data_IF_017053978797
#
_entry.id   IF_017053978797
#
_cell.length_a   1.000
_cell.length_b   1.000
_cell.length_c   1.000
_cell.angle_alpha   90.00
_cell.angle_beta   90.00
_cell.angle_gamma   90.00
#
_symmetry.space_group_name_H-M   'P 1'
#
loop_
_entity.id
_entity.type
_entity.pdbx_description
1 polymer ?
#
# COMPACT_ATOMS: atom_id res chain seq x y z
N UNK A 1 -5.70 39.10 -7.04
CA UNK A 1 -5.49 37.30 -7.25
C UNK A 1 -5.76 36.70 -5.96
N UNK A 2 -7.02 35.67 -6.04
CA UNK A 2 -8.15 35.36 -4.73
C UNK A 2 -7.12 34.19 -4.29
N UNK A 3 -7.32 33.75 -3.23
CA UNK A 3 -6.99 32.73 -2.09
C UNK A 3 -8.12 31.66 -2.47
N UNK A 4 -8.11 30.79 -3.58
CA UNK A 4 -8.95 29.72 -3.83
C UNK A 4 -8.15 28.42 -3.83
N UNK A 5 -6.54 28.60 -3.92
CA UNK A 5 -6.04 27.13 -4.40
C UNK A 5 -5.66 26.47 -3.25
N UNK A 6 -6.11 25.92 -2.06
CA UNK A 6 -5.37 25.52 -1.39
C UNK A 6 -6.15 24.20 -1.53
N UNK A 7 -5.59 23.23 -2.53
CA UNK A 7 -5.64 22.01 -2.12
C UNK A 7 -6.43 21.31 -1.06
N UNK A 8 -6.95 20.84 -0.90
CA UNK A 8 -7.42 19.91 0.72
C UNK A 8 -7.24 18.93 0.30
N UNK A 9 -6.09 18.25 0.66
CA UNK A 9 -5.33 16.93 0.87
C UNK A 9 -5.89 16.33 2.04
N UNK A 10 -7.46 15.57 1.92
CA UNK A 10 -7.51 14.84 3.10
C UNK A 10 -7.14 13.16 3.07
N UNK A 11 -6.41 12.49 3.43
CA UNK A 11 -6.01 11.13 3.51
C UNK A 11 -6.92 10.68 3.17
N UNK A 12 -7.80 10.68 2.17
CA UNK A 12 -8.77 9.38 1.38
C UNK A 12 -7.48 8.63 0.31
N UNK A 13 -7.37 7.16 0.22
CA UNK A 13 -6.84 6.45 -0.57
C UNK A 13 -6.76 7.46 -2.15
N UNK A 14 -5.92 7.36 -2.75
CA UNK A 14 -5.99 7.99 -4.21
C UNK A 14 -7.39 7.47 -5.04
N UNK A 15 -8.22 8.48 -4.96
CA UNK A 15 -9.51 7.65 -5.90
C UNK A 15 -8.86 8.05 -7.52
N UNK A 16 -9.46 6.71 -8.10
CA UNK A 16 -9.26 6.48 -9.53
C UNK A 16 -9.68 8.26 -10.53
N UNK A 17 -10.08 8.99 -10.19
CA UNK A 17 -9.80 10.30 -11.08
C UNK A 17 -9.24 11.15 -10.54
N UNK A 18 -8.51 11.42 -8.84
CA UNK A 18 -7.15 11.92 -8.53
C UNK A 18 -6.14 11.46 -9.26
N UNK A 19 -5.74 10.02 -9.64
CA UNK A 19 -4.58 8.92 -9.99
C UNK A 19 -4.82 9.69 -10.86
N UNK A 20 -6.04 9.57 -12.01
CA UNK A 20 -5.86 10.14 -13.69
C UNK A 20 -6.19 11.13 -13.65
N UNK A 21 -5.92 11.66 -12.96
CA UNK A 21 -5.58 13.52 -13.36
C UNK A 21 -4.22 13.83 -13.02
N UNK A 22 -3.76 13.35 -12.15
CA UNK A 22 -2.39 13.74 -11.80
C UNK A 22 -1.38 12.99 -12.69
N UNK A 23 -2.24 11.44 -13.87
CA UNK A 23 -1.37 11.24 -14.75
C UNK A 23 -1.51 11.95 -16.08
N UNK A 24 -2.70 12.75 -16.32
CA UNK A 24 -2.65 13.56 -17.75
C UNK A 24 -2.07 15.16 -17.44
N UNK A 25 -1.84 15.36 -16.46
CA UNK A 25 -1.24 16.58 -15.75
C UNK A 25 0.14 16.68 -16.17
N UNK A 26 1.33 15.41 -15.46
CA UNK A 26 2.14 14.74 -15.63
C UNK A 26 2.49 14.79 -16.90
N UNK A 27 1.75 13.94 -18.02
CA UNK A 27 1.83 13.53 -19.21
C UNK A 27 2.05 15.06 -20.25
N UNK A 28 1.39 16.19 -19.74
CA UNK A 28 1.33 17.53 -20.48
C UNK A 28 0.46 17.27 -22.10
N UNK A 29 -0.33 16.03 -22.01
CA UNK A 29 -0.68 16.23 -22.69
C UNK A 29 -2.42 16.65 -22.92
N UNK A 30 -2.75 17.19 -23.79
CA UNK A 30 -4.15 17.83 -24.17
C UNK A 30 -5.40 16.59 -23.89
N UNK A 31 -6.21 16.63 -23.34
CA UNK A 31 -7.32 15.60 -23.36
C UNK A 31 -7.65 15.51 -25.26
N UNK A 32 -7.80 16.13 -26.17
CA UNK A 32 -7.52 15.97 -27.62
C UNK A 32 -6.71 14.97 -28.18
N UNK A 33 -5.39 15.50 -27.65
CA UNK A 33 -3.87 14.07 -27.63
C UNK A 33 -4.64 13.00 -27.82
N UNK A 34 -4.89 13.06 -25.76
CA UNK A 34 -5.44 11.72 -25.13
C UNK A 34 -5.84 10.70 -25.61
N UNK A 35 -7.14 11.34 -26.61
CA UNK A 35 -8.18 10.57 -27.52
C UNK A 35 -7.72 10.17 -28.71
N UNK A 36 -6.77 11.14 -29.29
CA UNK A 36 -6.06 10.34 -30.72
C UNK A 36 -5.28 9.72 -30.46
N UNK A 37 -4.44 9.12 -29.33
CA UNK A 37 -3.87 8.57 -28.58
C UNK A 37 -4.39 7.10 -28.49
N UNK A 38 -5.51 7.24 -27.73
CA UNK A 38 -6.48 6.18 -27.41
C UNK A 38 -7.34 5.46 -28.87
N UNK A 39 -7.57 6.44 -29.38
CA UNK A 39 -7.96 5.74 -31.27
C UNK A 39 -7.15 4.93 -31.43
N UNK A 40 -5.75 5.36 -31.73
CA UNK A 40 -4.89 4.73 -32.10
C UNK A 40 -4.20 3.30 -31.98
N UNK A 41 -4.88 2.93 -30.72
CA UNK A 41 -4.72 1.77 -29.90
C UNK A 41 -6.05 1.37 -29.99
N UNK A 42 -6.76 1.42 -30.72
CA UNK A 42 -8.58 0.59 -31.50
C UNK A 42 -9.22 1.19 -30.12
N UNK A 43 -9.18 2.08 -29.23
CA UNK A 43 -10.48 2.62 -28.28
C UNK A 43 -11.03 3.69 -28.94
N UNK A 44 -12.51 3.11 -28.81
CA UNK A 44 -13.30 4.82 -29.13
C UNK A 44 -13.57 5.46 -28.15
N UNK A 45 -13.06 5.94 -27.31
CA UNK A 45 -13.22 7.22 -26.54
C UNK A 45 -13.43 8.73 -27.25
N UNK A 46 -13.69 9.47 -26.33
CA UNK A 46 -13.78 10.76 -26.38
C UNK A 46 -13.91 11.79 -25.39
N UNK A 47 -12.64 13.06 -26.11
CA UNK A 47 -12.30 14.05 -24.80
C UNK A 47 -13.57 14.39 -23.60
N UNK A 48 -15.09 14.53 -24.31
CA UNK A 48 -15.63 14.39 -23.35
C UNK A 48 -15.67 13.38 -22.10
N UNK A 49 -15.93 12.04 -22.47
CA UNK A 49 -15.70 10.53 -22.01
C UNK A 49 -14.45 11.04 -21.12
N UNK A 50 -13.39 11.39 -21.40
CA UNK A 50 -12.16 11.28 -20.18
C UNK A 50 -12.09 12.12 -19.23
N UNK A 51 -12.96 13.50 -19.89
CA UNK A 51 -12.98 14.72 -18.61
C UNK A 51 -14.22 14.28 -17.76
N UNK A 52 -14.51 13.53 -18.36
CA UNK A 52 -15.71 13.12 -16.94
C UNK A 52 -15.62 12.39 -15.78
N UNK A 53 -14.44 11.52 -16.55
CA UNK A 53 -13.64 10.31 -15.97
C UNK A 53 -12.84 11.06 -14.75
N UNK A 54 -11.28 12.00 -15.12
CA UNK A 54 -11.13 12.56 -14.25
C UNK A 54 -11.42 13.44 -13.65
N UNK A 55 -12.94 14.15 -13.58
CA UNK A 55 -13.82 14.64 -12.69
C UNK A 55 -14.46 13.94 -11.83
N UNK A 56 -14.32 12.49 -11.69
CA UNK A 56 -15.11 11.80 -10.95
C UNK A 56 -16.47 11.78 -11.11
N UNK A 57 -17.00 12.47 -12.85
CA UNK A 57 -18.07 12.60 -12.88
C UNK A 57 -18.49 10.76 -13.89
N UNK A 58 -17.96 10.17 -14.05
CA UNK A 58 -18.24 8.53 -14.76
C UNK A 58 -17.57 7.98 -13.36
N UNK A 59 -17.88 6.94 -13.08
CA UNK A 59 -17.20 5.78 -12.24
C UNK A 59 -16.15 5.38 -13.43
N UNK A 60 -14.56 5.02 -12.29
CA UNK A 60 -14.04 3.92 -13.44
C UNK A 60 -13.90 3.04 -14.60
N UNK A 61 -13.52 3.35 -15.64
CA UNK A 61 -13.63 3.03 -16.64
C UNK A 61 -13.25 1.32 -16.87
N UNK A 62 -13.46 0.78 -17.51
CA UNK A 62 -13.30 -0.55 -17.81
C UNK A 62 -12.11 -0.88 -18.05
N UNK A 63 -11.40 -2.15 -17.89
CA UNK A 63 -10.06 -2.72 -17.49
C UNK A 63 -9.10 -1.89 -18.85
N UNK A 64 -9.80 -2.49 -19.61
CA UNK A 64 -9.13 -1.91 -21.27
C UNK A 64 -8.88 -0.88 -21.39
N UNK A 65 -9.67 -0.05 -21.26
CA UNK A 65 -9.79 1.63 -21.52
C UNK A 65 -8.81 2.41 -20.31
N UNK A 66 -8.77 1.45 -18.83
CA UNK A 66 -7.74 1.88 -17.68
C UNK A 66 -6.43 1.63 -18.15
N UNK A 67 -6.08 0.02 -18.48
CA UNK A 67 -4.97 0.21 -18.78
C UNK A 67 -4.28 1.03 -20.32
N UNK A 68 -5.25 1.21 -21.32
CA UNK A 68 -5.33 2.17 -22.61
C UNK A 68 -4.80 3.97 -21.86
N UNK A 69 -5.67 4.27 -21.23
CA UNK A 69 -5.25 5.38 -20.60
C UNK A 69 -3.98 5.68 -19.93
N UNK A 70 -3.55 5.05 -19.00
CA UNK A 70 -2.99 4.87 -17.87
C UNK A 70 -1.39 4.94 -18.90
N UNK A 71 -1.14 4.12 -19.84
CA UNK A 71 -0.13 3.70 -20.79
C UNK A 71 -0.06 5.26 -21.97
N UNK A 72 -1.25 5.80 -22.23
CA UNK A 72 -1.36 6.70 -23.18
C UNK A 72 -0.68 7.88 -22.80
N UNK A 73 -0.90 8.25 -21.50
CA UNK A 73 -0.79 8.97 -20.19
C UNK A 73 1.04 8.89 -19.66
N UNK A 74 1.73 7.61 -19.74
CA UNK A 74 3.06 7.45 -19.27
C UNK A 74 2.75 7.15 -17.67
N UNK A 75 1.11 6.78 -17.09
CA UNK A 75 1.14 6.48 -15.76
C UNK A 75 1.11 4.78 -15.10
N UNK A 76 1.27 4.94 -14.32
CA UNK A 76 1.16 2.95 -13.90
C UNK A 76 -0.02 2.56 -13.89
N UNK A 77 -0.27 2.13 -14.74
CA UNK A 77 -1.50 0.95 -15.13
C UNK A 77 -1.96 -0.05 -13.84
N UNK A 78 -0.92 -0.50 -13.45
CA UNK A 78 -1.61 -1.30 -12.03
C UNK A 78 -2.19 -0.45 -11.33
N UNK A 79 -1.70 0.60 -10.55
CA UNK A 79 -1.75 1.45 -9.74
C UNK A 79 -3.31 1.96 -9.82
N UNK A 80 -3.75 2.28 -11.00
CA UNK A 80 -4.79 2.94 -11.79
C UNK A 80 -6.12 1.96 -12.11
N UNK A 81 -5.52 0.76 -12.23
CA UNK A 81 -6.75 -0.89 -12.28
C UNK A 81 -7.35 -1.06 -11.05
N UNK A 82 -5.94 -0.93 -10.02
CA UNK A 82 -6.53 -1.30 -8.18
C UNK A 82 -7.75 -0.31 -7.80
N UNK A 83 -6.76 0.98 -8.20
CA UNK A 83 -7.74 1.94 -7.63
C UNK A 83 -8.99 2.15 -8.31
N UNK A 84 -9.40 1.69 -9.46
CA UNK A 84 -10.74 1.35 -10.46
C UNK A 84 -11.46 0.19 -9.77
N UNK A 85 -10.94 -0.81 -9.13
CA UNK A 85 -11.31 -1.89 -8.52
C UNK A 85 -11.64 -1.21 -7.05
N UNK A 86 -11.19 -0.64 -6.28
CA UNK A 86 -11.64 -0.31 -4.64
C UNK A 86 -12.48 0.44 -4.72
N UNK A 87 -12.51 1.51 -5.89
CA UNK A 87 -13.64 1.77 -5.64
C UNK A 87 -15.09 1.35 -6.42
N UNK A 88 -14.91 0.44 -7.52
CA UNK A 88 -16.54 -0.52 -7.71
C UNK A 88 -16.44 -1.51 -6.73
N UNK A 89 -15.52 -1.87 -5.83
CA UNK A 89 -15.53 -3.10 -4.78
C UNK A 89 -17.34 -2.64 -3.96
N UNK A 90 -17.85 -3.93 -3.60
CA UNK A 90 -18.51 -3.57 -2.11
C UNK A 90 -18.06 -3.08 -1.30
N UNK A 91 -19.03 -2.75 -0.18
CA UNK A 91 -18.23 -2.05 0.96
C UNK A 91 -17.69 -2.79 2.06
N UNK A 92 -17.85 -4.16 1.52
CA UNK A 92 -17.25 -5.23 2.60
C UNK A 92 -16.26 -5.55 2.32
N UNK A 93 -15.74 -5.96 0.90
CA UNK A 93 -14.33 -5.72 0.54
C UNK A 93 -13.33 -4.55 -0.01
N UNK A 94 -14.09 -3.46 0.19
CA UNK A 94 -13.43 -1.89 0.06
C UNK A 94 -12.43 -2.09 0.74
N UNK A 95 -12.55 -2.05 2.12
CA UNK A 95 -11.95 -2.32 3.72
C UNK A 95 -10.83 -2.79 3.45
N UNK A 96 -10.68 -4.07 2.97
CA UNK A 96 -9.73 -5.30 2.65
C UNK A 96 -8.84 -4.56 2.20
N UNK A 97 -8.78 -4.22 0.55
CA UNK A 97 -8.55 -3.84 -0.13
C UNK A 97 -7.78 -2.51 -0.44
N UNK A 98 -8.80 -1.47 0.78
CA UNK A 98 -7.75 -0.29 1.32
C UNK A 98 -6.43 -0.58 2.18
N UNK A 99 -6.61 -1.56 3.60
CA UNK A 99 -5.55 -2.35 4.16
C UNK A 99 -4.17 -3.20 3.47
N UNK A 100 -4.89 -3.32 2.06
CA UNK A 100 -3.91 -4.47 1.20
C UNK A 100 -2.95 -3.14 0.43
N UNK A 101 -3.75 -2.00 -0.51
CA UNK A 101 -3.03 -0.92 -1.05
C UNK A 101 -2.45 -0.06 0.27
N UNK A 102 -2.55 -0.08 1.23
CA UNK A 102 -1.84 0.59 2.72
C UNK A 102 -0.32 0.12 2.85
N UNK A 103 -0.76 -1.14 3.01
CA UNK A 103 0.76 -2.45 3.18
C UNK A 103 1.40 -1.96 1.82
N UNK A 104 1.09 -2.05 0.76
CA UNK A 104 1.83 -2.08 -0.11
C UNK A 104 2.68 -0.81 -0.49
N UNK A 105 1.47 0.25 0.03
CA UNK A 105 2.90 2.08 0.23
C UNK A 105 3.64 1.56 1.37
N UNK A 106 3.72 0.97 2.66
CA UNK A 106 4.47 0.56 3.58
C UNK A 106 5.38 0.20 2.79
N UNK A 107 5.50 -1.02 2.33
CA UNK A 107 6.41 -2.01 1.48
C UNK A 107 7.47 -1.23 0.20
N UNK A 108 6.57 -0.36 -0.40
CA UNK A 108 6.89 0.36 -1.53
C UNK A 108 8.15 1.54 -0.22
N UNK A 109 7.72 2.19 0.39
CA UNK A 109 8.08 3.11 1.35
C UNK A 109 9.62 2.32 1.63
N UNK A 110 9.66 1.18 2.39
CA UNK A 110 10.76 0.19 2.79
C UNK A 110 11.60 0.38 1.40
N UNK A 111 10.78 0.18 0.22
CA UNK A 111 12.05 -0.23 -0.74
C UNK A 111 12.69 0.67 -1.42
N UNK A 112 12.21 1.79 -1.25
CA UNK A 112 12.58 3.27 -1.28
C UNK A 112 14.23 3.76 -0.54
N UNK A 113 13.75 3.60 0.77
CA UNK A 113 15.04 3.63 1.92
C UNK A 113 15.98 2.88 1.37
N UNK A 114 15.54 1.45 1.32
CA UNK A 114 16.74 0.81 0.94
C UNK A 114 17.45 0.78 -0.08
N UNK A 115 16.84 1.14 -1.06
CA UNK A 115 17.16 1.46 -2.58
C UNK A 115 18.13 2.54 -2.09
N UNK A 116 17.81 3.37 -1.34
CA UNK A 116 18.39 5.05 -1.35
C UNK A 116 19.97 4.55 -0.53
N UNK A 117 19.78 3.63 0.47
CA UNK A 117 21.09 3.63 1.49
C UNK A 117 22.10 2.68 0.43
N UNK A 118 21.39 1.45 -0.43
CA UNK A 118 22.17 0.52 -1.16
C UNK A 118 22.89 1.67 -2.00
N UNK A 119 22.48 2.70 -2.66
CA UNK A 119 22.99 3.11 -3.80
C UNK A 119 23.98 3.98 -3.25
N UNK A 120 23.85 4.88 -2.17
CA UNK A 120 24.89 5.40 -1.55
C UNK A 120 26.20 4.48 -0.72
N UNK A 121 25.80 3.66 -0.25
CA UNK A 121 26.76 2.47 0.07
C UNK A 121 27.40 2.15 -1.40
N UNK A 122 27.15 1.87 -1.86
CA UNK A 122 27.65 1.20 -3.79
C UNK A 122 28.43 2.24 -4.46
N UNK A 123 27.77 3.45 -4.32
CA UNK A 123 28.80 4.75 -5.06
C UNK A 123 29.20 5.88 -4.08
N UNK A 124 28.74 5.98 -2.87
CA UNK A 124 29.83 7.18 -2.00
C UNK A 124 28.97 8.21 -1.96
N UNK A 125 28.34 8.29 -2.99
CA UNK A 125 27.09 9.69 -3.32
C UNK A 125 25.78 9.55 -3.07
N UNK A 126 25.25 10.52 -2.73
CA UNK A 126 23.87 11.01 -2.81
C UNK A 126 22.99 10.83 -4.04
N UNK A 127 21.97 10.11 -3.89
CA UNK A 127 21.30 10.26 -5.25
C UNK A 127 20.13 10.88 -4.44
N UNK A 128 19.72 12.36 -5.41
CA UNK A 128 18.91 13.45 -5.00
C UNK A 128 17.80 12.98 -5.64
N UNK A 129 17.64 12.12 -6.60
CA UNK A 129 16.17 12.17 -7.22
C UNK A 129 15.37 11.09 -6.08
N UNK A 130 16.16 9.77 -5.66
CA UNK A 130 15.80 9.08 -4.61
C UNK A 130 15.11 9.32 -3.26
N UNK A 131 16.07 10.91 -2.80
CA UNK A 131 15.82 11.65 -1.62
C UNK A 131 14.49 12.72 -2.07
N UNK A 132 14.29 12.96 -3.14
CA UNK A 132 13.39 13.99 -3.15
C UNK A 132 11.65 12.81 -3.18
N UNK A 133 11.95 11.56 -3.48
CA UNK A 133 10.89 10.09 -3.64
C UNK A 133 10.29 10.09 -2.12
N UNK A 134 11.98 9.82 -1.41
CA UNK A 134 11.56 9.65 -0.19
C UNK A 134 10.61 10.92 0.53
N UNK A 135 11.08 12.12 0.27
CA UNK A 135 10.26 12.82 0.80
C UNK A 135 8.87 13.14 0.66
N UNK A 136 8.55 13.02 -1.48
CA UNK A 136 7.29 13.20 -1.02
C UNK A 136 6.50 11.64 -0.72
N UNK A 137 6.94 10.58 -0.62
CA UNK A 137 6.42 9.57 0.13
C UNK A 137 6.22 9.35 1.12
N UNK A 138 7.29 10.48 2.31
CA UNK A 138 7.43 10.84 3.88
C UNK A 138 5.71 11.64 4.04
N UNK A 139 6.03 13.01 3.59
CA UNK A 139 4.07 13.80 3.29
C UNK A 139 3.19 12.80 3.41
N UNK A 140 3.32 11.62 2.30
CA UNK A 140 1.81 10.80 1.66
C UNK A 140 1.93 10.36 2.77
N UNK A 141 2.70 9.17 3.31
CA UNK A 141 2.98 8.54 4.68
C UNK A 141 2.47 9.11 5.86
N UNK A 142 3.33 10.17 6.22
CA UNK A 142 2.76 11.07 7.29
C UNK A 142 0.92 11.57 7.33
N UNK A 143 0.64 11.54 6.57
CA UNK A 143 -0.93 11.82 6.10
C UNK A 143 -2.02 11.00 6.03
N UNK A 144 -1.55 9.82 5.84
CA UNK A 144 -2.23 8.30 5.84
C UNK A 144 -2.33 7.23 7.04
N UNK A 145 -0.59 7.74 7.45
CA UNK A 145 -0.87 6.78 8.97
C UNK A 145 -0.40 7.42 10.35
N UNK A 146 -0.78 8.63 10.07
CA UNK A 146 -0.40 10.16 11.18
C UNK A 146 1.28 9.90 11.48
N UNK A 147 1.85 8.97 10.82
CA UNK A 147 3.64 8.79 11.50
C UNK A 147 4.28 9.35 10.19
N UNK A 148 5.03 10.48 11.05
CA UNK A 148 5.66 11.41 10.22
C UNK A 148 7.80 10.58 10.69
N UNK A 149 8.63 10.63 9.44
CA UNK A 149 9.65 10.59 10.03
C UNK A 149 10.50 11.68 9.28
N UNK A 150 11.63 12.14 9.95
CA UNK A 150 12.42 12.61 10.44
C UNK A 150 13.48 12.97 9.17
N UNK A 151 12.89 12.76 7.56
CA UNK A 151 14.11 11.97 6.73
C UNK A 151 14.67 13.62 6.11
N UNK A 152 14.29 14.68 7.19
CA UNK A 152 15.47 16.16 6.79
C UNK A 152 16.98 15.26 6.93
N UNK A 153 17.47 14.21 7.84
CA UNK A 153 18.58 14.04 7.93
C UNK A 153 19.42 13.51 6.97
N UNK A 154 18.82 12.48 6.06
CA UNK A 154 19.22 12.17 4.57
C UNK A 154 20.15 12.39 4.21
N UNK A 155 19.99 14.15 3.66
CA UNK A 155 20.99 15.02 3.04
C UNK A 155 22.31 14.69 3.16
N UNK A 156 22.54 15.05 5.17
CA UNK A 156 23.70 15.25 5.75
C UNK A 156 24.47 13.59 6.20
N UNK A 157 23.26 12.59 6.07
CA UNK A 157 23.53 11.35 6.92
C UNK A 157 22.31 10.23 6.34
N UNK A 158 23.28 9.51 5.24
CA UNK A 158 22.52 8.78 4.22
C UNK A 158 22.36 7.61 4.90
N UNK A 159 23.41 6.61 5.94
CA UNK A 159 22.66 5.42 6.61
C UNK A 159 22.18 5.64 7.55
N UNK A 160 21.46 7.09 7.95
CA UNK A 160 20.30 6.94 8.80
C UNK A 160 18.91 6.70 7.97
N UNK A 161 18.48 6.49 7.02
CA UNK A 161 17.83 5.36 6.25
C UNK A 161 18.00 4.16 7.08
N UNK A 162 18.86 3.73 7.72
CA UNK A 162 18.60 2.08 8.00
C UNK A 162 17.88 2.57 9.62
N UNK A 163 17.89 3.79 10.35
CA UNK A 163 17.24 3.79 11.66
C UNK A 163 15.70 4.09 11.63
N UNK A 164 15.46 4.64 10.03
CA UNK A 164 14.23 4.92 9.71
C UNK A 164 13.30 3.40 9.19
N UNK A 165 14.39 2.60 8.73
CA UNK A 165 13.47 1.07 8.21
C UNK A 165 13.30 0.32 9.86
N UNK A 166 14.65 0.48 10.81
CA UNK A 166 14.04 -0.18 12.22
C UNK A 166 12.76 0.51 12.67
N UNK A 167 12.88 1.36 12.52
CA UNK A 167 11.51 2.16 13.42
C UNK A 167 9.81 1.83 12.74
N UNK A 168 10.18 1.58 11.35
CA UNK A 168 9.24 1.50 10.45
C UNK A 168 8.90 0.06 10.85
N UNK A 169 9.84 -0.63 11.03
CA UNK A 169 9.58 -2.34 10.93
C UNK A 169 8.98 -2.83 12.47
N UNK A 170 9.89 -2.00 13.66
CA UNK A 170 9.00 -2.17 14.81
C UNK A 170 7.49 -1.50 15.12
N UNK A 171 7.04 -0.55 14.50
CA UNK A 171 6.05 0.38 14.57
C UNK A 171 4.99 -0.94 13.62
N UNK A 172 4.76 -1.05 12.36
CA UNK A 172 4.40 -1.54 11.50
C UNK A 172 4.33 -3.02 11.29
N UNK A 173 5.67 -3.97 11.32
CA UNK A 173 5.70 -5.24 11.44
C UNK A 173 6.67 -5.89 12.22
N UNK A 174 6.49 -5.57 13.31
CA UNK A 174 7.34 -5.93 14.65
C UNK A 174 7.92 -7.66 14.18
N UNK A 175 6.82 -7.96 13.95
CA UNK A 175 7.20 -9.99 13.36
C UNK A 175 7.75 -10.28 12.43
N UNK A 176 7.67 -9.55 11.52
CA UNK A 176 7.92 -10.10 10.42
C UNK A 176 9.53 -9.99 9.86
N UNK A 177 10.28 -10.84 8.92
CA UNK A 177 11.82 -11.07 8.69
C UNK A 177 12.00 -10.48 7.62
N UNK A 178 10.84 -10.87 6.76
CA UNK A 178 11.47 -9.64 5.61
C UNK A 178 9.49 -9.54 4.77
N UNK A 179 10.02 -9.02 3.91
CA UNK A 179 9.11 -8.46 3.03
C UNK A 179 9.44 -8.65 1.31
N UNK A 180 8.33 -8.74 0.30
CA UNK A 180 8.22 -8.79 -0.83
C UNK A 180 7.24 -7.35 -1.48
N UNK A 181 8.67 -6.75 -2.27
CA UNK A 181 7.69 -5.87 -3.16
C UNK A 181 8.46 -5.76 -4.54
N UNK A 182 7.47 -5.95 -5.86
CA UNK A 182 7.35 -5.75 -7.27
C UNK A 182 8.30 -6.74 -7.48
N UNK A 183 8.47 -7.98 -6.95
CA UNK A 183 9.09 -9.75 -7.08
C UNK A 183 10.46 -9.17 -6.33
N UNK A 184 10.79 -8.12 -5.79
CA UNK A 184 12.36 -8.35 -5.24
C UNK A 184 12.07 -8.54 -3.29
N UNK A 185 12.97 -9.68 -3.03
CA UNK A 185 12.65 -10.33 -1.53
C UNK A 185 13.55 -9.23 -1.23
N UNK A 186 13.39 -8.29 0.23
CA UNK A 186 13.97 -7.98 0.84
C UNK A 186 13.83 -8.29 2.67
N UNK A 187 15.27 -8.49 2.83
CA UNK A 187 15.49 -9.28 4.19
C UNK A 187 15.73 -8.53 5.48
N UNK A 188 14.84 -7.95 6.65
CA UNK A 188 14.84 -6.88 7.47
C UNK A 188 16.25 -7.34 8.25
N UNK A 189 16.90 -9.03 8.51
CA UNK A 189 17.91 -9.38 8.54
C UNK A 189 19.51 -8.48 8.18
N UNK A 190 19.53 -7.75 7.36
CA UNK A 190 20.25 -7.26 6.48
C UNK A 190 20.68 -5.47 7.10
N UNK A 191 19.27 -5.34 7.54
CA UNK A 191 19.38 -3.74 8.10
C UNK A 191 19.00 -3.99 9.44
N UNK A 192 18.87 -4.84 9.83
CA UNK A 192 17.98 -4.44 11.67
C UNK A 192 18.60 -6.01 12.09
N UNK A 193 19.39 -5.94 13.59
CA UNK A 193 19.39 -6.94 14.33
C UNK A 193 18.46 -7.62 15.16
N UNK A 194 18.67 -8.79 15.44
CA UNK A 194 17.88 -9.21 16.41
C UNK A 194 17.27 -8.66 17.46
N UNK A 195 18.24 -7.94 18.08
CA UNK A 195 17.50 -6.97 19.09
C UNK A 195 16.84 -5.58 18.63
N UNK A 196 16.51 -5.40 17.51
CA UNK A 196 15.96 -4.34 16.75
C UNK A 196 16.64 -3.34 16.93
N UNK A 197 17.95 -3.62 16.92
CA UNK A 197 19.38 -2.65 16.52
C UNK A 197 19.38 -1.87 14.79
N UNK A 198 19.37 -0.64 14.67
CA UNK A 198 20.37 -0.89 13.00
C UNK A 198 21.76 -1.58 12.91
N UNK A 199 21.63 -2.41 11.68
CA UNK A 199 22.67 -2.76 11.76
C UNK A 199 23.46 -1.76 10.49
N UNK A 200 24.37 -1.55 11.06
CA UNK A 200 25.94 -0.56 10.24
C UNK A 200 27.02 -1.35 9.90
N UNK A 201 27.97 -0.73 8.81
CA UNK A 201 29.06 -1.47 9.07
C UNK A 201 29.89 -1.07 9.68
N UNK A 202 29.21 0.46 10.47
CA UNK A 202 29.84 1.31 11.33
C UNK A 202 29.16 1.90 12.08
N UNK A 203 28.67 2.41 13.14
CA UNK A 203 27.87 3.18 13.51
C UNK A 203 28.55 4.92 13.31
N UNK A 204 27.93 5.95 12.67
CA UNK A 204 28.73 7.17 12.55
C UNK A 204 28.13 8.19 13.20
N UNK A 205 26.68 7.91 13.36
CA UNK A 205 25.36 9.37 14.08
C UNK A 205 24.87 9.50 15.42
N UNK A 206 25.96 9.19 16.78
CA UNK A 206 24.95 9.06 17.89
C UNK A 206 24.38 10.33 18.35
N UNK A 207 24.53 11.52 17.87
CA UNK A 207 23.53 12.75 17.92
C UNK A 207 22.94 12.97 17.79
N UNK A 208 22.65 12.16 16.56
CA UNK A 208 20.94 12.17 15.79
C UNK A 208 20.08 11.39 16.08
N UNK A 209 20.22 10.78 16.90
CA UNK A 209 19.53 9.67 18.24
C UNK A 209 18.64 10.43 19.08
N UNK A 210 19.83 11.20 19.78
CA UNK A 210 19.23 11.69 21.00
C UNK A 210 18.06 13.23 20.10
N UNK A 211 18.18 14.06 18.82
CA UNK A 211 17.61 14.71 18.51
C UNK A 211 15.87 14.32 17.90
N UNK A 212 16.68 12.74 17.70
CA UNK A 212 15.19 12.13 16.88
C UNK A 212 14.58 11.34 18.51
N UNK A 213 14.67 11.30 19.19
CA UNK A 213 14.56 10.60 20.45
C UNK A 213 13.07 12.02 21.19
N UNK A 214 13.43 13.26 21.08
CA UNK A 214 13.20 14.33 21.52
C UNK A 214 11.94 14.79 20.82
N UNK A 215 12.25 14.49 19.65
CA UNK A 215 11.00 14.74 18.22
C UNK A 215 9.69 13.81 17.99
N UNK A 216 10.40 12.89 18.42
CA UNK A 216 9.51 11.39 18.51
C UNK A 216 8.44 11.90 19.51
N UNK A 217 9.27 12.24 20.96
CA UNK A 217 8.11 11.92 22.41
C UNK A 217 7.95 13.29 22.00
N UNK A 218 7.70 14.85 21.63
CA UNK A 218 7.25 15.79 21.15
C UNK A 218 6.23 15.94 20.20
N UNK A 219 6.25 15.12 19.21
CA UNK A 219 4.92 14.52 18.27
C UNK A 219 4.09 13.49 18.88
N UNK A 220 4.46 12.84 19.90
CA UNK A 220 3.73 11.82 20.45
C UNK A 220 3.11 12.65 21.55
N UNK A 221 3.50 14.01 22.14
CA UNK A 221 2.87 14.68 23.29
C UNK A 221 1.89 15.81 22.64
N UNK A 222 2.34 16.12 21.56
CA UNK A 222 1.32 16.92 20.45
C UNK A 222 0.33 16.62 19.99
N UNK A 223 0.57 14.96 19.57
CA UNK A 223 -0.99 14.36 19.37
C UNK A 223 -1.60 14.39 20.83
N UNK A 224 -2.99 15.23 20.46
CA UNK A 224 -3.72 14.87 21.13
C UNK A 224 -4.43 13.05 20.69
N UNK A 225 -4.68 12.17 21.66
CA UNK A 225 -4.74 10.87 21.68
C UNK A 225 -6.28 10.88 20.16
N UNK A 226 -5.53 10.63 18.97
CA UNK A 226 -6.92 10.75 18.22
C UNK A 226 -7.12 9.22 18.59
N UNK A 227 -7.85 9.02 18.10
CA UNK A 227 -8.56 7.74 18.13
C UNK A 227 -7.91 7.19 17.19
N UNK A 228 -7.05 6.45 18.06
CA UNK A 228 -6.22 5.22 17.55
C UNK A 228 -7.68 4.26 16.87
N UNK A 229 -8.10 4.52 15.64
CA UNK A 229 -8.14 3.23 15.01
C UNK A 229 -7.36 2.34 15.21
N UNK A 230 -7.31 1.69 16.52
CA UNK A 230 -6.75 0.33 16.22
C UNK A 230 -7.00 -0.69 14.91
N UNK A 231 -5.87 -1.22 14.38
CA UNK A 231 -6.28 -2.02 13.34
C UNK A 231 -7.30 -3.17 14.12
N UNK A 232 -8.68 -3.04 13.13
CA UNK A 232 -9.41 -3.56 14.14
C UNK A 232 -9.03 -4.54 14.84
N UNK A 233 -9.48 -4.51 16.08
CA UNK A 233 -8.77 -5.46 16.70
C UNK A 233 -9.86 -6.63 16.84
N UNK A 234 -9.61 -7.90 15.36
CA UNK A 234 -10.59 -8.91 15.05
C UNK A 234 -10.89 -10.01 16.04
N UNK A 235 -11.14 -9.53 17.34
CA UNK A 235 -12.32 -10.07 17.95
C UNK A 235 -13.44 -9.36 17.40
N UNK A 236 -13.46 -8.71 16.12
CA UNK A 236 -15.07 -9.20 16.03
C UNK A 236 -15.89 -10.09 16.66
N UNK A 237 -16.37 -10.38 17.68
CA UNK A 237 -17.11 -11.01 18.29
C UNK A 237 -17.86 -12.22 17.02
N UNK A 238 -16.74 -13.16 16.72
CA UNK A 238 -17.43 -14.28 15.57
C UNK A 238 -18.62 -14.17 15.86
N UNK A 239 -19.68 -14.42 15.69
CA UNK A 239 -20.86 -14.81 16.55
C UNK A 239 -20.54 -16.31 16.87
N UNK A 240 -21.35 -16.52 18.38
CA UNK A 240 -21.21 -18.32 18.25
C UNK A 240 -20.85 -18.86 17.38
N UNK A 241 -22.06 -18.86 16.51
CA UNK A 241 -22.48 -19.97 15.43
C UNK A 241 -21.23 -19.81 14.59
N UNK A 242 -20.64 -18.71 14.16
CA UNK A 242 -19.30 -19.05 13.19
C UNK A 242 -18.17 -19.45 13.87
N UNK A 243 -17.87 -19.10 15.40
CA UNK A 243 -16.70 -20.01 15.74
C UNK A 243 -17.00 -21.19 16.43
N UNK A 244 -18.63 -22.11 16.33
CA UNK A 244 -18.58 -23.44 16.28
C UNK A 244 -18.26 -24.10 15.08
N UNK A 245 -19.02 -22.90 13.76
CA UNK A 245 -18.39 -23.62 12.36
C UNK A 245 -17.09 -23.90 12.14
N UNK A 246 -16.23 -22.82 12.36
CA UNK A 246 -14.62 -22.49 12.08
C UNK A 246 -14.05 -24.18 13.40
N UNK A 247 -14.37 -24.31 14.54
CA UNK A 247 -13.96 -25.17 15.65
C UNK A 247 -14.49 -26.78 14.62
N UNK A 248 -15.70 -26.66 13.89
CA UNK A 248 -16.36 -27.57 13.29
C UNK A 248 -15.40 -28.52 12.10
N UNK A 249 -15.05 -27.36 11.51
CA UNK A 249 -14.04 -27.47 10.13
C UNK A 249 -12.59 -27.89 10.64
N UNK A 250 -12.20 -27.20 11.52
CA UNK A 250 -10.55 -27.74 12.21
C UNK A 250 -10.83 -28.48 12.59
N UNK A 251 -11.70 -29.42 13.53
CA UNK A 251 -11.90 -30.51 14.04
C UNK A 251 -12.36 -31.98 12.65
N UNK A 252 -13.03 -31.00 11.85
CA UNK A 252 -13.17 -32.34 10.82
C UNK A 252 -11.88 -32.36 10.21
N UNK A 253 -11.01 -31.58 9.84
CA UNK A 253 -10.15 -31.34 9.03
C UNK A 253 -8.72 -32.63 9.59
N UNK A 254 -8.76 -32.01 11.11
CA UNK A 254 -7.60 -32.98 12.20
C UNK A 254 -8.32 -34.66 12.07
N UNK A 255 -9.72 -34.62 12.03
CA UNK A 255 -10.19 -36.61 12.12
C UNK A 255 -9.73 -37.22 10.72
N UNK A 256 -10.02 -36.05 9.53
CA UNK A 256 -9.58 -36.47 8.14
C UNK A 256 -8.47 -36.45 7.85
N UNK A 257 -7.49 -35.79 8.57
CA UNK A 257 -6.24 -35.62 7.96
C UNK A 257 -6.45 -35.08 6.61
N UNK A 258 -7.17 -34.17 6.30
CA UNK A 258 -7.63 -33.13 4.83
C UNK A 258 -7.34 -32.04 4.61
N UNK A 259 -6.47 -31.21 3.78
CA UNK A 259 -7.02 -29.78 3.72
C UNK A 259 -8.32 -29.34 3.06
N UNK A 260 -8.90 -29.12 4.25
CA UNK A 260 -10.36 -28.12 3.76
C UNK A 260 -10.05 -27.22 2.77
N UNK A 261 -9.21 -26.79 2.68
CA UNK A 261 -9.12 -25.62 1.37
C UNK A 261 -8.71 -25.69 0.24
N UNK A 262 -8.15 -27.20 -0.26
CA UNK A 262 -7.90 -27.44 -1.56
C UNK A 262 -9.25 -27.84 -2.00
N UNK A 263 -9.24 -27.25 -3.10
CA UNK A 263 -10.88 -27.73 -3.83
C UNK A 263 -10.90 -28.73 -4.57
N UNK A 264 -10.46 -29.22 -4.73
CA UNK A 264 -10.58 -31.07 -5.55
C UNK A 264 -11.46 -31.89 -3.85
N UNK A 265 -10.72 -31.48 -2.74
CA UNK A 265 -11.09 -32.04 -1.33
C UNK A 265 -12.93 -31.65 -0.79
N UNK A 266 -12.60 -29.99 -1.26
CA UNK A 266 -14.18 -29.39 -1.48
C UNK A 266 -14.96 -30.28 -1.95
N UNK A 267 -14.46 -30.04 -3.20
CA UNK A 267 -15.74 -30.94 -4.46
C UNK A 267 -16.13 -32.52 -4.24
N UNK A 268 -15.26 -33.18 -3.72
CA UNK A 268 -15.20 -34.39 -3.30
C UNK A 268 -16.41 -34.71 -2.00
N UNK A 269 -16.41 -33.53 -1.09
CA UNK A 269 -16.92 -34.14 0.13
C UNK A 269 -18.62 -32.96 -0.64
N UNK A 270 -18.71 -32.17 -1.17
CA UNK A 270 -20.02 -31.53 -1.64
C UNK A 270 -20.38 -33.05 -2.44
N UNK A 271 -19.94 -33.57 -3.16
CA UNK A 271 -20.67 -34.85 -4.21
C UNK A 271 -21.13 -35.93 -2.95
N UNK A 272 -19.87 -36.39 -2.05
CA UNK A 272 -20.72 -37.19 -0.69
C UNK A 272 -21.63 -36.78 0.08
N UNK A 273 -21.62 -35.70 0.45
CA UNK A 273 -22.93 -35.07 1.22
C UNK A 273 -24.09 -35.11 0.22
N UNK A 274 -24.01 -34.79 -1.25
CA UNK A 274 -25.07 -34.37 -1.70
C UNK A 274 -25.46 -36.21 -1.96
N UNK A 275 -24.38 -37.24 -2.31
CA UNK A 275 -24.97 -38.49 -2.32
C UNK A 275 -25.29 -39.20 -0.45
N UNK A 276 -25.37 -38.79 0.64
CA UNK A 276 -25.87 -38.76 1.65
C UNK A 276 -27.29 -38.55 2.07
N UNK A 277 -27.45 -36.85 2.11
CA UNK A 277 -28.43 -36.62 2.19
C UNK A 277 -29.53 -36.26 1.05
N UNK A 278 -29.35 -36.63 -0.45
CA UNK A 278 -30.60 -37.17 -1.21
C UNK A 278 -30.91 -38.81 -1.63
N UNK A 279 -30.76 -39.89 0.20
CA UNK A 279 -31.54 -40.91 -0.44
C UNK A 279 -32.44 -41.01 1.19
N UNK A 280 -32.50 -39.06 1.51
CA UNK A 280 -33.63 -39.10 2.65
C UNK A 280 -35.00 -38.61 2.03
N UNK A 281 -35.68 -38.68 0.73
CA UNK A 281 -36.73 -38.54 0.47
C UNK A 281 -37.23 -39.90 0.02
#
# INVERSE_FOLDING_TARGET
MTTKDKIHIRGENMKYRDLLKSYIESSGLSLSKIEENMRNKGFSTNKAYISKLQNGIHPPAGEDITRALAEVTGGDVDALLLAGYIEKAPDEIKSILTEATNTGQLFAFFALLISYVEKYRSSGTIDEELLQKIEVANELFGSEYKYRLATSYLEGFPEYAVELIVRLKQHFIPLTESISYRGVKINFADYVSKDNKPIFKENPYPEIQEATEASAIENMKNEQPTNFIPMPNYEEEIDSATQQKIMFFENLESDLGLDLTDPEIQKKLKRAAKIIFSSED
#
